data_IF_263136988316
#
_entry.id   IF_263136988316
#
_cell.length_a   1.000
_cell.length_b   1.000
_cell.length_c   1.000
_cell.angle_alpha   90.00
_cell.angle_beta   90.00
_cell.angle_gamma   90.00
#
_symmetry.space_group_name_H-M   'P 1'
#
loop_
_entity.id
_entity.type
_entity.pdbx_description
1 polymer ?
#
# COMPACT_ATOMS: atom_id res chain seq x y z
N UNK A 1 23.72 -58.50 -0.76
CA UNK A 1 23.98 -57.38 -0.11
C UNK A 1 24.07 -56.07 -1.52
N UNK A 2 23.06 -55.09 -1.86
CA UNK A 2 22.78 -54.20 -2.74
C UNK A 2 22.82 -52.61 -2.07
N UNK A 3 23.62 -51.73 -2.60
CA UNK A 3 23.58 -50.46 -2.34
C UNK A 3 22.38 -49.64 -2.62
N UNK A 4 21.20 -50.07 -2.18
CA UNK A 4 20.44 -48.76 -2.42
C UNK A 4 19.74 -48.45 -1.06
N UNK A 5 20.40 -47.88 -0.33
CA UNK A 5 19.95 -47.61 0.89
C UNK A 5 19.43 -46.17 0.27
N UNK A 6 17.97 -46.37 0.33
CA UNK A 6 16.95 -45.35 0.28
C UNK A 6 17.53 -44.01 1.27
N UNK A 7 17.90 -43.54 0.45
CA UNK A 7 17.67 -41.59 1.25
C UNK A 7 16.44 -40.91 1.36
N UNK A 8 15.64 -41.33 2.36
CA UNK A 8 14.50 -41.21 2.70
C UNK A 8 14.67 -39.44 3.64
N UNK A 9 14.76 -38.79 2.75
CA UNK A 9 14.49 -37.14 3.09
C UNK A 9 13.17 -36.75 3.69
N UNK A 10 13.42 -37.13 4.74
CA UNK A 10 12.63 -36.85 6.16
C UNK A 10 12.08 -35.15 6.03
N UNK A 11 11.06 -35.69 5.33
CA UNK A 11 10.39 -33.42 4.95
C UNK A 11 9.61 -33.32 5.94
N UNK A 12 10.55 -32.62 6.81
CA UNK A 12 10.15 -31.51 8.42
C UNK A 12 9.22 -30.90 7.75
N UNK A 13 8.40 -30.60 7.82
CA UNK A 13 6.92 -29.50 7.69
C UNK A 13 7.46 -28.47 8.84
N UNK A 14 7.31 -27.12 8.26
CA UNK A 14 7.51 -25.93 8.62
C UNK A 14 6.56 -25.84 9.95
N UNK A 15 5.44 -26.16 9.18
CA UNK A 15 4.13 -26.36 10.67
C UNK A 15 4.41 -27.12 12.02
N UNK A 16 4.08 -26.13 13.07
CA UNK A 16 4.25 -26.41 14.63
C UNK A 16 2.57 -26.47 15.07
N UNK A 17 2.91 -27.38 16.25
CA UNK A 17 1.21 -27.30 17.16
C UNK A 17 1.75 -27.02 17.91
N UNK A 18 1.15 -25.88 18.20
CA UNK A 18 1.25 -25.30 19.75
C UNK A 18 0.00 -25.05 20.81
N UNK A 19 -0.21 -26.66 21.18
CA UNK A 19 -1.39 -26.35 22.78
C UNK A 19 -1.52 -25.70 22.99
N UNK A 20 -0.69 -24.96 23.79
CA UNK A 20 -1.34 -23.59 24.44
C UNK A 20 -1.84 -22.56 23.95
N UNK A 21 -1.76 -22.82 22.47
CA UNK A 21 -2.07 -21.60 21.56
C UNK A 21 -3.86 -22.15 21.12
N UNK A 22 -3.85 -22.92 20.47
CA UNK A 22 -4.47 -23.74 19.70
C UNK A 22 -4.47 -25.14 19.33
N UNK A 23 -5.85 -25.01 18.37
CA UNK A 23 -6.09 -26.67 17.13
C UNK A 23 -4.99 -26.35 15.84
N UNK A 24 -5.03 -25.07 15.88
CA UNK A 24 -4.41 -25.14 14.34
C UNK A 24 -3.29 -25.13 14.02
N UNK A 25 -2.40 -25.67 13.21
CA UNK A 25 -0.85 -25.60 13.28
C UNK A 25 0.05 -23.67 12.94
N UNK A 26 0.81 -23.49 13.08
CA UNK A 26 1.52 -22.54 13.05
C UNK A 26 2.82 -22.54 12.54
N UNK A 27 3.10 -21.49 11.72
CA UNK A 27 4.84 -21.72 11.46
C UNK A 27 5.44 -19.78 11.03
N UNK A 28 6.33 -20.41 10.66
CA UNK A 28 6.83 -18.16 10.48
C UNK A 28 6.77 -18.14 9.12
N UNK A 29 6.09 -17.35 8.87
CA UNK A 29 5.84 -16.85 7.42
C UNK A 29 7.83 -16.17 6.67
N UNK A 30 7.54 -16.08 5.62
CA UNK A 30 9.14 -15.47 4.96
C UNK A 30 9.49 -14.18 5.69
N UNK A 31 8.46 -13.19 5.57
CA UNK A 31 8.80 -12.49 6.20
C UNK A 31 9.39 -12.36 8.02
N UNK A 32 9.07 -13.19 8.46
CA UNK A 32 9.55 -13.14 10.18
C UNK A 32 8.59 -13.19 10.73
N UNK A 33 6.80 -13.27 10.43
CA UNK A 33 5.75 -12.93 11.29
C UNK A 33 5.28 -14.58 11.36
N UNK A 34 4.43 -14.69 12.54
CA UNK A 34 3.51 -16.26 13.01
C UNK A 34 2.75 -16.14 11.73
N UNK A 35 2.14 -16.93 11.40
CA UNK A 35 1.26 -17.63 10.88
C UNK A 35 0.82 -18.89 10.79
N UNK A 36 -0.40 -18.97 10.72
CA UNK A 36 -1.39 -19.97 11.55
C UNK A 36 -1.80 -20.52 9.60
N UNK A 37 -2.36 -21.65 9.86
CA UNK A 37 -2.98 -22.61 8.75
C UNK A 37 -4.19 -22.37 8.31
N UNK A 38 -4.69 -21.38 7.16
CA UNK A 38 -5.30 -21.15 6.58
C UNK A 38 -5.72 -21.40 5.09
N UNK A 39 -6.92 -21.42 4.75
CA UNK A 39 -6.53 -21.74 2.86
C UNK A 39 -7.81 -20.55 2.46
N UNK A 40 -7.48 -19.29 3.08
CA UNK A 40 -8.65 -18.36 2.82
C UNK A 40 -7.64 -16.93 3.17
N UNK A 41 -6.98 -17.08 4.13
CA UNK A 41 -6.46 -15.74 4.73
C UNK A 41 -6.80 -14.86 5.15
N UNK A 42 -7.83 -15.55 6.02
CA UNK A 42 -9.26 -15.00 6.87
C UNK A 42 -9.34 -15.73 8.63
N UNK A 43 -9.55 -17.17 7.96
CA UNK A 43 -9.81 -17.70 9.11
C UNK A 43 -8.57 -19.02 9.29
N UNK A 44 -8.20 -19.00 10.11
CA UNK A 44 -7.87 -20.36 10.79
C UNK A 44 -7.94 -21.39 10.79
N UNK A 45 -7.51 -22.93 10.65
CA UNK A 45 -8.11 -23.70 10.63
C UNK A 45 -8.34 -24.39 12.10
N UNK A 46 -8.70 -23.86 12.95
CA UNK A 46 -9.17 -23.80 14.68
C UNK A 46 -9.90 -25.29 14.79
N UNK A 47 -9.94 -25.83 13.99
CA UNK A 47 -11.19 -26.71 14.46
C UNK A 47 -10.69 -28.39 13.39
N UNK A 48 -8.95 -27.82 13.32
CA UNK A 48 -8.11 -29.08 12.31
C UNK A 48 -8.06 -30.00 13.56
N UNK A 49 -6.96 -31.22 13.07
CA UNK A 49 -6.32 -31.94 14.19
C UNK A 49 -5.04 -31.78 13.68
N UNK A 50 -4.04 -30.47 14.25
CA UNK A 50 -2.95 -30.30 14.11
C UNK A 50 -2.19 -31.89 13.51
N UNK A 51 -1.81 -32.21 14.50
CA UNK A 51 -0.93 -33.42 14.51
C UNK A 51 -1.18 -34.57 13.01
N UNK A 52 -2.03 -34.87 12.51
CA UNK A 52 -3.01 -35.06 11.32
C UNK A 52 -2.53 -34.15 10.19
N UNK A 53 -2.51 -33.13 10.67
CA UNK A 53 -2.62 -31.89 8.71
C UNK A 53 -1.03 -31.85 9.12
N UNK A 54 -0.36 -31.77 10.23
CA UNK A 54 1.24 -31.72 10.03
C UNK A 54 1.31 -32.81 9.25
N UNK A 55 1.44 -33.87 9.58
CA UNK A 55 1.29 -35.10 9.54
C UNK A 55 1.65 -35.59 7.67
N UNK A 56 0.40 -34.68 7.21
CA UNK A 56 0.07 -35.04 5.82
C UNK A 56 0.81 -34.58 4.53
N UNK A 57 1.72 -33.69 5.21
CA UNK A 57 2.33 -33.15 4.41
C UNK A 57 1.78 -31.93 3.19
N UNK A 58 0.08 -31.44 3.87
CA UNK A 58 -0.26 -30.98 2.63
C UNK A 58 0.50 -29.35 3.36
N UNK A 59 -0.23 -28.38 2.45
CA UNK A 59 0.32 -27.04 2.58
C UNK A 59 -0.98 -25.89 2.61
N UNK A 60 -0.98 -24.96 3.33
CA UNK A 60 -2.57 -24.15 3.42
C UNK A 60 -2.16 -23.25 1.67
N UNK A 61 -3.62 -23.32 1.36
CA UNK A 61 -3.84 -22.50 0.12
C UNK A 61 -3.46 -20.77 0.40
N UNK A 62 -3.44 -20.47 1.68
CA UNK A 62 -3.51 -19.12 1.78
C UNK A 62 -3.33 -18.59 3.48
N UNK A 63 -2.37 -18.83 3.97
CA UNK A 63 -1.80 -19.05 5.69
C UNK A 63 -2.50 -17.54 5.84
N UNK A 64 -2.83 -17.42 7.11
CA UNK A 64 -3.39 -15.70 7.74
C UNK A 64 -1.86 -15.42 8.20
N UNK A 65 -1.41 -14.33 7.81
CA UNK A 65 -0.22 -13.92 8.58
C UNK A 65 -0.61 -12.51 9.66
N UNK A 66 -0.20 -12.99 10.92
CA UNK A 66 0.12 -11.68 12.23
C UNK A 66 0.47 -10.20 11.17
N UNK A 67 0.28 -9.30 11.68
CA UNK A 67 1.20 -8.48 11.43
C UNK A 67 0.18 -7.31 10.43
N UNK A 68 0.63 -7.09 9.07
CA UNK A 68 -0.36 -6.37 8.36
C UNK A 68 -1.24 -7.05 7.75
N UNK A 69 -1.51 -8.44 7.88
CA UNK A 69 -2.49 -9.12 6.89
C UNK A 69 -3.43 -9.16 8.11
N UNK A 70 -3.32 -9.59 9.14
CA UNK A 70 -4.42 -9.75 9.79
C UNK A 70 -4.47 -8.12 10.32
N UNK A 71 -4.16 -7.29 10.38
CA UNK A 71 -4.69 -5.98 10.58
C UNK A 71 -5.43 -5.41 9.61
N UNK A 72 -5.26 -5.85 7.89
CA UNK A 72 -6.18 -5.66 6.92
C UNK A 72 -7.27 -6.66 7.11
N UNK A 73 -7.41 -7.44 7.87
CA UNK A 73 -8.23 -8.14 8.04
C UNK A 73 -9.53 -8.05 9.39
N UNK A 74 -8.79 -7.74 10.31
CA UNK A 74 -9.54 -7.79 11.59
C UNK A 74 -9.29 -6.15 12.30
N UNK A 75 -8.72 -5.52 11.81
CA UNK A 75 -8.36 -4.43 12.59
C UNK A 75 -7.21 -4.33 13.26
N UNK A 76 -6.48 -4.92 13.76
CA UNK A 76 -5.36 -5.43 14.72
C UNK A 76 -4.07 -6.18 14.05
N UNK A 77 -2.96 -5.99 14.26
CA UNK A 77 -1.38 -6.48 14.07
C UNK A 77 -1.60 -8.14 14.69
N UNK A 78 -2.70 -8.47 15.78
CA UNK A 78 -2.61 -9.69 16.62
C UNK A 78 -1.25 -9.88 17.88
N UNK A 79 -0.56 -8.58 17.05
CA UNK A 79 0.97 -8.30 18.57
C UNK A 79 0.38 -7.29 19.12
N UNK A 80 -0.55 -6.07 19.57
CA UNK A 80 -1.05 -5.35 19.69
C UNK A 80 -1.78 -5.61 21.22
N UNK A 81 -1.98 -7.05 21.39
CA UNK A 81 -1.99 -7.47 22.91
C UNK A 81 -1.37 -8.79 22.99
N UNK A 82 -1.04 -8.82 24.28
CA UNK A 82 0.13 -9.58 24.81
C UNK A 82 -0.68 -11.47 24.83
N UNK A 83 -1.92 -11.02 25.22
CA UNK A 83 -2.36 -12.36 25.52
C UNK A 83 -3.62 -13.33 23.97
N UNK A 84 -2.90 -12.23 22.86
CA UNK A 84 -3.46 -12.53 21.39
C UNK A 84 -2.85 -13.65 20.88
N UNK A 85 -2.61 -14.65 20.10
CA UNK A 85 -2.65 -16.23 19.61
C UNK A 85 -1.22 -15.29 19.11
N UNK A 86 -1.32 -14.31 17.87
CA UNK A 86 0.31 -13.81 17.42
C UNK A 86 1.09 -13.88 18.16
N UNK A 87 0.63 -13.42 19.29
CA UNK A 87 1.70 -12.58 20.40
C UNK A 87 2.38 -13.98 21.58
N UNK A 88 1.42 -14.84 21.61
CA UNK A 88 1.83 -16.28 22.23
C UNK A 88 2.65 -17.25 21.53
N UNK A 89 2.26 -17.43 20.51
CA UNK A 89 2.53 -18.15 19.11
C UNK A 89 4.48 -17.46 18.70
N UNK A 90 4.63 -16.24 18.40
CA UNK A 90 5.90 -15.41 18.69
C UNK A 90 6.73 -16.31 19.27
N UNK A 91 6.60 -15.77 20.56
CA UNK A 91 7.64 -16.55 22.01
C UNK A 91 7.73 -17.72 21.81
N UNK A 92 6.43 -18.71 21.59
CA UNK A 92 6.59 -19.85 21.88
C UNK A 92 7.60 -20.64 19.98
N UNK A 93 7.23 -19.76 19.16
CA UNK A 93 8.32 -20.07 18.07
C UNK A 93 9.56 -19.62 17.80
N UNK A 94 10.17 -18.40 18.74
CA UNK A 94 10.88 -17.73 18.51
C UNK A 94 10.98 -16.84 17.03
N UNK A 95 9.86 -16.13 16.68
CA UNK A 95 9.30 -15.53 15.96
C UNK A 95 10.23 -14.17 15.81
N UNK A 96 10.78 -13.54 14.68
CA UNK A 96 11.07 -11.90 14.83
C UNK A 96 10.37 -11.32 13.55
N UNK A 97 9.19 -11.06 13.85
CA UNK A 97 8.80 -10.01 12.97
C UNK A 97 9.41 -8.78 12.65
N UNK A 98 9.44 -8.14 11.28
CA UNK A 98 10.11 -7.12 11.09
C UNK A 98 9.96 -6.28 11.51
N UNK A 99 8.14 -6.44 11.35
CA UNK A 99 8.03 -4.93 12.14
C UNK A 99 6.86 -5.66 13.14
N UNK A 100 6.39 -5.02 13.76
CA UNK A 100 5.00 -5.19 14.34
C UNK A 100 3.64 -4.64 14.50
N UNK A 101 4.10 -3.42 13.87
CA UNK A 101 3.46 -2.22 13.02
C UNK A 101 3.26 -2.44 11.70
N UNK A 102 2.24 -1.88 10.89
CA UNK A 102 1.78 -1.58 9.53
C UNK A 102 1.99 -0.08 9.08
N UNK A 103 2.84 1.08 9.59
CA UNK A 103 2.70 2.05 9.44
C UNK A 103 3.42 2.50 7.93
N UNK A 104 4.26 1.74 7.45
CA UNK A 104 5.14 1.39 6.09
C UNK A 104 3.78 0.60 4.96
N UNK A 105 2.78 0.67 5.44
CA UNK A 105 1.73 -0.08 4.24
C UNK A 105 1.24 0.88 3.73
N UNK A 106 1.40 1.50 2.30
CA UNK A 106 1.22 2.58 1.41
C UNK A 106 0.58 1.57 0.05
N UNK A 107 -0.51 2.20 -0.24
CA UNK A 107 -1.21 2.01 -1.53
C UNK A 107 -0.88 3.18 -2.43
N UNK A 108 -0.36 2.95 -3.59
CA UNK A 108 -0.80 4.09 -4.75
C UNK A 108 -2.06 5.20 -4.43
N UNK A 109 -1.92 6.70 -4.32
CA UNK A 109 -2.64 7.39 -4.01
C UNK A 109 -3.55 7.40 -2.72
N UNK A 110 -2.91 6.77 -1.68
CA UNK A 110 -2.96 6.75 -0.47
C UNK A 110 -2.85 9.05 0.08
N UNK A 111 -3.61 9.09 0.58
CA UNK A 111 -3.18 10.63 1.15
C UNK A 111 -2.76 10.80 2.28
N UNK A 112 -1.63 11.31 2.61
CA UNK A 112 -0.90 11.40 4.23
C UNK A 112 -0.50 12.78 4.69
N UNK A 113 -0.40 12.74 6.00
CA UNK A 113 0.14 13.92 6.66
C UNK A 113 1.23 13.37 7.23
N UNK A 114 2.52 14.07 7.51
CA UNK A 114 3.43 13.24 8.22
C UNK A 114 3.78 14.63 9.48
N UNK A 115 3.02 13.65 10.51
CA UNK A 115 3.38 14.75 11.97
C UNK A 115 4.61 14.30 12.71
N UNK A 116 5.28 15.05 13.07
CA UNK A 116 7.24 14.89 13.49
C UNK A 116 7.07 14.91 14.81
N UNK A 117 7.71 15.62 15.73
CA UNK A 117 7.48 15.49 16.96
C UNK A 117 7.55 16.25 17.62
N UNK A 118 7.11 17.63 17.30
CA UNK A 118 6.83 18.89 17.82
C UNK A 118 4.92 18.98 17.69
N UNK A 119 4.70 17.67 17.42
CA UNK A 119 3.03 18.15 16.86
C UNK A 119 2.82 18.51 15.57
N UNK A 120 3.77 19.45 14.78
CA UNK A 120 3.37 19.85 13.43
C UNK A 120 3.78 18.76 12.46
N UNK A 121 3.15 19.18 11.46
CA UNK A 121 3.44 18.40 10.13
C UNK A 121 4.25 19.00 9.36
N UNK A 122 5.24 17.95 8.64
CA UNK A 122 6.24 18.64 6.84
C UNK A 122 5.03 18.96 5.99
N UNK A 123 5.66 20.33 6.18
CA UNK A 123 4.26 20.79 5.02
C UNK A 123 5.45 21.99 3.78
N UNK A 124 4.51 21.69 2.35
CA UNK A 124 5.45 22.28 1.55
C UNK A 124 5.22 24.18 1.68
N UNK A 125 6.41 24.61 1.74
CA UNK A 125 6.07 26.05 1.70
C UNK A 125 7.33 26.65 0.69
N UNK A 126 6.21 27.77 0.34
CA UNK A 126 6.64 28.68 -1.16
C UNK A 126 7.36 30.22 -0.74
N UNK A 127 8.81 29.90 -1.19
CA UNK A 127 9.53 31.12 -0.95
C UNK A 127 9.70 31.78 0.86
N UNK A 128 9.71 30.71 1.44
CA UNK A 128 9.15 30.56 3.08
C UNK A 128 11.18 29.98 3.23
N UNK A 129 12.24 30.29 3.04
CA UNK A 129 14.10 30.12 2.85
C UNK A 129 13.99 31.13 1.51
N UNK A 130 15.09 31.96 2.24
CA UNK A 130 15.44 33.17 1.29
C UNK A 130 16.64 33.00 0.81
N UNK A 131 17.03 32.95 -0.76
CA UNK A 131 17.86 32.48 -1.19
C UNK A 131 18.17 31.03 -1.29
N UNK A 132 16.96 30.33 -1.55
CA UNK A 132 16.95 29.24 -1.55
C UNK A 132 16.64 28.55 -3.53
N UNK A 133 17.91 27.80 -3.99
CA UNK A 133 17.61 27.14 -5.24
C UNK A 133 16.22 27.32 -6.32
N UNK A 134 15.10 26.37 -4.83
CA UNK A 134 13.65 26.24 -5.03
C UNK A 134 12.84 26.93 -4.93
N UNK A 135 11.61 27.08 -5.03
CA UNK A 135 11.01 27.69 -4.33
C UNK A 135 9.92 27.77 -3.19
N UNK A 136 9.91 25.79 -3.38
CA UNK A 136 9.31 24.93 -2.43
C UNK A 136 10.03 24.31 -1.10
N UNK A 137 10.42 24.87 -0.34
CA UNK A 137 10.94 23.98 0.42
C UNK A 137 9.81 23.68 1.31
N UNK A 138 10.46 22.04 2.39
CA UNK A 138 9.55 21.70 3.39
C UNK A 138 9.96 22.06 5.03
N UNK A 139 9.03 22.43 5.84
CA UNK A 139 8.91 22.95 6.94
C UNK A 139 7.99 22.03 7.69
N UNK A 140 8.10 22.26 8.75
CA UNK A 140 7.22 21.96 9.87
C UNK A 140 5.87 22.98 10.37
N UNK A 141 4.72 22.75 9.86
CA UNK A 141 3.33 23.55 10.28
C UNK A 141 2.46 22.95 10.49
N UNK A 142 1.40 23.71 11.37
CA UNK A 142 0.15 23.38 11.82
C UNK A 142 -0.58 24.50 12.08
N UNK A 143 -2.00 23.97 12.47
CA UNK A 143 -2.74 22.37 12.00
C UNK A 143 -3.06 22.25 10.84
N UNK A 144 -3.30 21.09 10.46
CA UNK A 144 -4.03 20.48 9.05
C UNK A 144 -5.43 20.46 9.00
N UNK A 145 -6.27 21.17 7.94
CA UNK A 145 -7.42 20.98 7.87
C UNK A 145 -7.46 21.07 5.84
N UNK A 146 -9.20 20.67 5.35
CA UNK A 146 -8.86 21.01 4.11
C UNK A 146 -8.05 22.06 3.21
N UNK A 147 -8.41 23.59 3.77
CA UNK A 147 -7.39 24.54 3.69
C UNK A 147 -5.98 24.27 3.90
N UNK A 148 -5.18 23.21 3.92
CA UNK A 148 -3.90 23.25 3.81
C UNK A 148 -3.76 22.41 3.17
N UNK A 149 -3.45 22.64 1.73
CA UNK A 149 -3.41 20.88 1.04
C UNK A 149 -2.02 20.53 0.83
N UNK A 150 -1.12 22.03 1.03
CA UNK A 150 0.47 21.71 0.96
C UNK A 150 0.77 20.77 2.09
N UNK A 151 0.29 20.50 3.31
CA UNK A 151 0.83 19.39 4.27
C UNK A 151 0.35 18.39 3.99
N UNK A 152 -0.56 17.74 3.11
CA UNK A 152 -0.39 16.34 2.58
C UNK A 152 0.10 16.25 1.64
N UNK A 153 0.48 14.91 1.29
CA UNK A 153 1.56 13.79 0.23
C UNK A 153 0.59 13.17 -0.45
N UNK A 154 0.57 12.61 -1.59
CA UNK A 154 -0.06 11.70 -2.39
C UNK A 154 0.82 10.79 -2.19
N UNK A 155 0.69 9.73 -2.06
CA UNK A 155 1.74 8.21 -2.18
C UNK A 155 1.31 8.22 -3.46
N UNK A 156 2.85 7.62 -4.28
CA UNK A 156 2.96 6.66 -5.15
C UNK A 156 4.08 5.88 -4.79
N UNK A 157 3.73 4.27 -4.81
CA UNK A 157 4.54 3.03 -4.70
C UNK A 157 5.39 2.89 -5.93
N UNK A 158 6.70 2.99 -5.56
CA UNK A 158 7.55 3.08 -6.47
C UNK A 158 7.64 1.36 -7.24
N UNK A 159 7.16 0.33 -6.64
CA UNK A 159 7.19 -0.92 -7.02
C UNK A 159 8.16 -1.55 -6.37
N UNK A 160 9.51 -1.35 -6.14
CA UNK A 160 10.57 -1.50 -5.46
C UNK A 160 10.77 -1.91 -4.26
N UNK A 161 9.63 -1.42 -3.00
CA UNK A 161 9.33 -1.00 -1.52
C UNK A 161 10.03 0.40 -1.30
N UNK A 162 9.93 1.38 -2.61
CA UNK A 162 9.95 2.65 -2.15
C UNK A 162 8.77 3.31 -2.08
N UNK A 163 8.78 4.69 -1.41
CA UNK A 163 7.79 5.81 -1.57
C UNK A 163 8.20 6.71 -2.59
N UNK A 164 7.38 7.56 -3.59
CA UNK A 164 7.67 8.79 -4.14
C UNK A 164 6.05 10.06 -3.23
N UNK A 165 6.56 10.60 -2.90
CA UNK A 165 5.84 11.88 -1.85
C UNK A 165 5.57 12.97 -2.58
N UNK A 166 4.20 13.05 -3.68
CA UNK A 166 3.85 14.22 -4.81
C UNK A 166 2.64 14.85 -3.68
N UNK A 167 3.76 16.12 -3.60
CA UNK A 167 3.16 17.93 -3.06
C UNK A 167 1.67 17.90 -3.58
N UNK A 168 0.87 18.37 -3.17
CA UNK A 168 -0.58 19.13 -3.67
C UNK A 168 -0.43 20.02 -4.99
N UNK A 169 0.75 20.50 -5.54
CA UNK A 169 1.49 20.95 -6.71
C UNK A 169 1.38 20.03 -7.72
N UNK A 170 1.60 18.89 -7.08
CA UNK A 170 2.30 17.76 -8.31
C UNK A 170 3.65 17.40 -8.56
N UNK A 171 4.66 18.31 -8.10
CA UNK A 171 5.84 18.07 -7.83
C UNK A 171 6.32 17.27 -6.45
N UNK A 172 6.97 16.39 -6.13
CA UNK A 172 7.52 15.36 -5.53
C UNK A 172 8.42 15.89 -4.61
N UNK A 173 8.54 15.80 -2.83
CA UNK A 173 9.42 15.62 -1.55
C UNK A 173 10.29 14.89 -2.23
N UNK A 174 11.58 15.76 -1.92
CA UNK A 174 12.47 15.05 -2.52
C UNK A 174 13.90 15.32 -1.64
N UNK A 175 14.99 14.92 -1.65
CA UNK A 175 15.97 15.16 -1.11
C UNK A 175 16.78 16.67 -2.45
N UNK A 176 17.28 17.54 -1.60
CA UNK A 176 17.99 18.66 -2.38
C UNK A 176 19.53 18.78 -1.83
N UNK A 177 20.57 19.02 -2.68
CA UNK A 177 21.85 19.23 -2.18
C UNK A 177 22.77 20.54 -2.00
N UNK A 178 22.52 20.99 -1.53
CA UNK A 178 23.28 22.39 -1.46
C UNK A 178 22.18 23.91 -1.63
N UNK A 179 21.30 23.11 -1.51
CA UNK A 179 20.02 24.57 -2.05
C UNK A 179 19.59 25.45 -1.36
N UNK A 180 20.41 25.70 -0.25
CA UNK A 180 20.24 27.13 0.69
C UNK A 180 21.47 27.10 0.77
N UNK A 181 22.06 28.26 0.80
CA UNK A 181 23.14 28.91 1.12
C UNK A 181 23.17 29.43 2.94
N UNK A 182 24.81 29.06 3.41
CA UNK A 182 24.54 29.05 5.14
C UNK A 182 23.42 28.07 6.11
N UNK A 183 22.87 27.16 5.74
CA UNK A 183 22.41 26.02 6.38
C UNK A 183 22.89 25.20 6.85
N UNK A 184 22.88 24.72 7.60
CA UNK A 184 23.67 23.68 8.96
C UNK A 184 23.83 22.83 7.88
N UNK A 185 23.47 21.96 6.91
CA UNK A 185 23.72 20.90 6.72
C UNK A 185 23.33 20.72 5.22
N UNK A 186 24.36 19.90 4.53
CA UNK A 186 23.76 20.22 3.04
C UNK A 186 22.83 19.46 2.52
N UNK A 187 21.80 18.52 2.50
CA UNK A 187 21.00 17.66 2.43
C UNK A 187 19.33 18.50 2.76
N UNK A 188 18.60 19.00 2.25
CA UNK A 188 17.52 19.73 2.41
C UNK A 188 16.00 18.82 2.02
N UNK A 189 15.37 18.96 2.45
CA UNK A 189 14.21 18.63 1.88
C UNK A 189 13.55 19.68 1.03
N UNK A 190 12.89 19.71 -0.52
CA UNK A 190 12.10 20.91 -0.78
C UNK A 190 11.19 19.60 -2.53
N UNK A 191 10.22 20.31 -2.33
CA UNK A 191 9.23 19.98 -3.33
C UNK A 191 9.32 20.47 -5.04
N UNK A 192 10.66 20.14 -5.49
CA UNK A 192 10.74 20.44 -6.76
C UNK A 192 10.95 19.15 -8.35
N UNK A 193 10.99 18.41 -7.75
CA UNK A 193 11.50 17.25 -8.99
C UNK A 193 9.85 16.67 -9.61
N UNK A 194 9.62 17.25 -10.34
CA UNK A 194 8.32 16.48 -11.66
C UNK A 194 8.29 14.95 -11.56
N UNK A 195 9.19 14.30 -11.90
CA UNK A 195 9.28 12.81 -12.14
C UNK A 195 10.10 11.96 -10.71
N UNK A 196 9.06 11.67 -9.96
CA UNK A 196 10.22 10.84 -8.90
C UNK A 196 11.45 9.37 -9.31
N UNK A 197 11.00 9.35 -10.83
CA UNK A 197 11.98 8.55 -11.49
C UNK A 197 12.99 8.94 -12.37
N UNK A 198 12.89 10.49 -12.40
CA UNK A 198 14.03 11.33 -12.90
C UNK A 198 15.48 11.05 -11.47
N UNK A 199 15.40 10.76 -10.64
CA UNK A 199 16.55 10.56 -9.43
C UNK A 199 16.11 9.56 -8.27
N UNK A 200 16.89 9.27 -7.38
CA UNK A 200 17.15 8.34 -6.39
C UNK A 200 16.14 9.33 -5.19
N UNK A 201 17.17 10.63 -5.00
CA UNK A 201 16.80 11.46 -4.57
C UNK A 201 15.16 11.73 -4.02
N UNK A 202 14.67 11.30 -4.82
CA UNK A 202 12.69 11.90 -4.79
C UNK A 202 12.12 10.48 -4.67
N UNK A 203 12.54 9.33 -3.85
CA UNK A 203 11.90 8.14 -3.60
C UNK A 203 13.31 8.04 -2.00
N UNK A 204 11.56 7.65 -1.27
CA UNK A 204 11.93 7.72 0.24
C UNK A 204 12.17 5.77 0.47
N UNK A 205 12.82 5.42 1.21
CA UNK A 205 12.52 4.00 1.63
C UNK A 205 12.14 4.26 3.16
N UNK A 206 10.74 3.42 3.30
CA UNK A 206 9.96 3.54 4.25
C UNK A 206 10.33 2.50 5.75
N UNK A 207 10.75 3.18 6.67
CA UNK A 207 11.07 2.20 7.37
C UNK A 207 10.54 2.38 9.09
N UNK A 208 9.73 1.35 9.49
CA UNK A 208 8.76 1.21 10.48
C UNK A 208 9.76 1.75 11.96
N UNK A 209 9.42 3.15 12.43
CA UNK A 209 9.72 3.54 13.54
C UNK A 209 9.25 2.97 15.18
N UNK A 210 9.35 3.60 16.13
CA UNK A 210 9.14 3.01 17.39
C UNK A 210 6.85 3.58 17.91
N UNK A 211 6.65 2.95 18.20
CA UNK A 211 5.16 3.16 18.33
C UNK A 211 4.17 3.55 17.01
N UNK A 212 4.38 2.93 16.13
CA UNK A 212 3.91 3.00 15.06
C UNK A 212 3.92 4.10 14.50
N UNK A 213 5.03 4.89 14.03
CA UNK A 213 5.68 5.81 13.80
C UNK A 213 6.23 5.25 12.37
N UNK A 214 6.81 6.32 11.64
CA UNK A 214 7.66 5.63 10.25
C UNK A 214 8.92 6.31 10.18
N UNK A 215 10.00 6.36 9.59
CA UNK A 215 11.15 7.05 9.34
C UNK A 215 11.27 6.78 7.75
N UNK A 216 11.83 8.05 7.25
CA UNK A 216 11.93 7.99 5.80
C UNK A 216 12.83 7.89 4.89
N UNK A 217 14.11 7.17 4.68
CA UNK A 217 15.33 7.25 4.30
C UNK A 217 15.56 7.53 3.11
N UNK A 218 16.24 8.63 2.69
CA UNK A 218 17.09 9.23 1.57
C UNK A 218 17.77 8.32 0.99
N UNK A 219 18.09 8.50 -0.59
CA UNK A 219 19.32 7.40 -1.03
C UNK A 219 20.60 8.05 -0.59
N UNK A 220 20.72 8.67 0.13
CA UNK A 220 22.29 8.90 0.68
C UNK A 220 22.27 8.00 2.07
N UNK A 221 21.31 7.19 2.37
CA UNK A 221 21.28 6.59 3.58
C UNK A 221 20.99 7.31 5.02
N UNK A 222 20.54 8.71 4.81
CA UNK A 222 20.32 9.08 6.03
C UNK A 222 18.61 9.75 5.88
N UNK A 223 18.17 10.14 7.10
CA UNK A 223 16.69 9.77 7.34
C UNK A 223 16.13 11.61 6.93
N UNK A 224 14.84 11.50 6.72
CA UNK A 224 14.57 12.90 6.60
C UNK A 224 14.02 13.05 8.09
N UNK A 225 14.12 14.40 8.43
CA UNK A 225 14.27 15.14 10.05
C UNK A 225 13.73 16.35 10.40
N UNK A 226 13.17 16.61 11.31
CA UNK A 226 12.84 18.00 11.50
C UNK A 226 14.64 18.65 12.30
N UNK A 227 15.01 19.72 11.80
CA UNK A 227 15.95 20.86 12.04
C UNK A 227 15.43 22.06 12.63
N UNK A 228 15.68 22.09 14.09
CA UNK A 228 15.34 23.76 14.73
C UNK A 228 16.58 24.92 14.38
N UNK A 229 16.36 25.87 13.98
CA UNK A 229 17.00 26.95 13.61
C UNK A 229 18.31 26.64 12.26
N UNK A 230 18.03 25.58 11.72
CA UNK A 230 19.12 25.26 10.79
C UNK A 230 19.45 25.91 9.88
N UNK A 231 18.40 26.52 9.41
CA UNK A 231 18.30 28.00 8.24
C UNK A 231 18.77 29.11 8.73
N UNK A 232 19.63 29.97 8.19
CA UNK A 232 19.58 31.41 8.52
C UNK A 232 18.58 32.44 7.65
N UNK A 233 17.44 33.00 8.49
CA UNK A 233 17.05 33.85 8.05
C UNK A 233 15.16 32.91 7.73
N UNK A 234 15.01 31.70 7.72
CA UNK A 234 13.78 30.58 7.85
C UNK A 234 13.32 30.54 8.75
N UNK A 235 12.05 29.98 8.45
CA UNK A 235 11.49 29.26 9.57
C UNK A 235 12.26 28.88 10.82
N UNK A 236 11.63 28.44 11.75
CA UNK A 236 12.55 27.87 13.14
C UNK A 236 12.67 26.37 12.94
N UNK A 237 11.45 25.72 12.20
CA UNK A 237 11.35 24.06 12.30
C UNK A 237 11.81 24.29 10.25
N UNK A 238 12.42 23.39 9.81
CA UNK A 238 12.73 22.98 8.61
C UNK A 238 13.03 21.25 8.52
N UNK A 239 12.66 20.72 7.34
CA UNK A 239 12.84 19.40 7.10
C UNK A 239 14.35 19.51 6.34
N UNK A 240 15.24 18.54 6.91
CA UNK A 240 16.64 17.85 5.68
C UNK A 240 16.58 16.57 6.31
N UNK A 241 17.61 16.13 5.50
CA UNK A 241 18.01 14.56 5.20
C UNK A 241 19.65 14.59 5.66
N UNK A 242 19.61 14.57 7.01
CA UNK A 242 20.75 14.69 7.89
C UNK A 242 20.94 13.52 9.04
N UNK A 243 19.83 12.94 9.55
CA UNK A 243 20.20 11.59 10.60
C UNK A 243 21.15 10.54 9.89
N UNK A 244 21.54 9.83 10.76
CA UNK A 244 22.37 8.64 10.15
C UNK A 244 21.48 7.40 10.75
N UNK A 245 20.63 7.54 11.87
CA UNK A 245 20.00 6.45 12.43
C UNK A 245 18.70 7.46 13.04
N UNK A 246 17.49 7.11 12.76
CA UNK A 246 16.46 7.43 13.12
C UNK A 246 16.25 7.58 14.93
N UNK A 247 16.50 5.97 15.33
CA UNK A 247 16.65 5.63 16.72
C UNK A 247 17.53 7.20 17.22
N UNK A 248 18.17 8.03 17.19
CA UNK A 248 19.26 9.25 17.50
C UNK A 248 18.56 9.86 18.16
N UNK A 249 16.75 10.34 17.35
CA UNK A 249 15.87 11.21 17.93
C UNK A 249 14.39 11.53 17.25
N UNK A 250 13.45 11.91 18.15
CA UNK A 250 12.67 11.66 17.81
C UNK A 250 11.81 12.14 16.91
N UNK A 251 12.77 13.60 16.40
CA UNK A 251 12.83 14.55 14.99
C UNK A 251 12.98 13.74 13.68
N UNK A 252 13.39 12.49 13.99
CA UNK A 252 13.50 11.73 12.85
C UNK A 252 12.06 10.82 12.51
N UNK A 253 10.99 10.89 13.17
CA UNK A 253 10.19 9.93 13.31
C UNK A 253 9.32 10.79 13.27
N UNK A 254 8.00 10.24 12.12
CA UNK A 254 6.78 10.62 12.28
C UNK A 254 5.66 9.65 11.99
N UNK A 255 4.34 10.52 12.67
CA UNK A 255 3.35 9.56 13.27
C UNK A 255 2.62 9.97 11.44
N UNK A 256 1.83 9.00 10.55
CA UNK A 256 1.64 9.01 9.77
C UNK A 256 -0.19 9.39 9.79
N UNK A 257 -0.55 10.37 9.55
CA UNK A 257 -2.13 10.90 9.60
C UNK A 257 -2.69 10.49 8.34
N UNK A 258 -3.56 9.57 8.12
CA UNK A 258 -4.41 9.41 6.60
C UNK A 258 -5.30 10.27 6.52
N UNK A 259 -5.53 11.36 5.21
CA UNK A 259 -6.74 11.83 5.03
C UNK A 259 -8.04 11.51 4.48
N UNK A 260 -8.72 10.85 6.05
CA UNK A 260 -9.85 10.60 5.19
C UNK A 260 -10.54 10.52 3.89
N UNK A 261 -10.71 10.08 3.03
CA UNK A 261 -11.24 10.54 1.63
C UNK A 261 -12.81 10.37 2.07
N UNK A 262 -13.47 11.18 2.08
CA UNK A 262 -15.08 11.17 1.55
C UNK A 262 -15.54 9.92 1.30
N UNK A 263 -16.25 9.26 1.98
CA UNK A 263 -16.51 7.90 1.02
C UNK A 263 -17.10 7.85 -0.16
N UNK A 264 -17.93 8.92 -1.12
CA UNK A 264 -18.28 9.31 -2.29
C UNK A 264 -17.45 8.69 -3.29
N UNK A 265 -16.29 9.53 -3.14
CA UNK A 265 -15.22 9.38 -4.41
C UNK A 265 -14.16 7.76 -4.17
N UNK A 266 -14.73 6.88 -3.24
CA UNK A 266 -14.17 5.46 -3.39
C UNK A 266 -15.62 4.54 -3.88
N UNK A 267 -16.89 5.04 -4.20
CA UNK A 267 -17.76 4.82 -5.49
C UNK A 267 -17.34 5.12 -6.97
N UNK A 268 -16.96 6.05 -6.74
CA UNK A 268 -16.56 6.42 -8.35
C UNK A 268 -15.37 5.67 -9.34
N UNK A 269 -14.71 5.48 -8.28
CA UNK A 269 -13.42 4.22 -9.00
C UNK A 269 -13.58 3.19 -8.86
N UNK A 270 -15.08 2.49 -7.90
CA UNK A 270 -15.83 1.30 -8.58
C UNK A 270 -16.45 1.22 -9.65
N UNK A 271 -16.97 2.48 -10.25
CA UNK A 271 -18.06 2.48 -10.81
C UNK A 271 -17.00 2.36 -12.50
N UNK A 272 -15.82 2.34 -12.35
CA UNK A 272 -15.37 2.35 -13.85
C UNK A 272 -14.86 1.32 -14.21
N UNK A 273 -15.09 0.47 -13.34
CA UNK A 273 -14.69 -1.28 -13.95
C UNK A 273 -15.72 -1.72 -14.50
N UNK A 274 -17.15 -1.18 -13.51
CA UNK A 274 -18.48 -1.98 -13.84
C UNK A 274 -18.99 -1.47 -15.07
N UNK A 275 -18.38 0.12 -15.43
CA UNK A 275 -19.05 0.55 -17.20
C UNK A 275 -18.66 -0.44 -17.95
N UNK A 276 -17.23 -0.48 -17.87
CA UNK A 276 -16.39 -1.33 -19.22
C UNK A 276 -17.53 -2.69 -19.53
N UNK A 277 -17.72 -3.39 -18.52
CA UNK A 277 -18.66 -4.36 -18.59
C UNK A 277 -19.84 -4.82 -19.13
N UNK A 278 -21.05 -3.14 -18.92
CA UNK A 278 -21.77 -3.43 -19.26
C UNK A 278 -21.93 -2.67 -20.43
N UNK A 279 -21.02 -1.66 -21.42
CA UNK A 279 -20.85 -1.46 -23.01
C UNK A 279 -20.16 -2.49 -23.76
N UNK A 280 -19.80 -3.75 -22.57
CA UNK A 280 -19.66 -4.64 -23.85
C UNK A 280 -20.90 -5.56 -24.07
N UNK A 281 -21.38 -5.76 -23.18
CA UNK A 281 -23.31 -6.79 -22.82
C UNK A 281 -23.94 -5.76 -23.85
N UNK A 282 -24.11 -4.65 -24.13
CA UNK A 282 -25.00 -3.73 -24.92
C UNK A 282 -24.74 -3.57 -26.00
N UNK A 283 -23.43 -3.98 -26.62
CA UNK A 283 -23.26 -4.34 -27.88
C UNK A 283 -23.47 -5.40 -28.71
N UNK A 284 -22.95 -6.46 -27.28
CA UNK A 284 -22.93 -7.84 -27.99
C UNK A 284 -24.48 -8.07 -28.16
N UNK A 285 -25.22 -7.59 -27.14
CA UNK A 285 -26.75 -7.38 -27.70
C UNK A 285 -27.50 -6.72 -28.81
N UNK A 286 -27.15 -5.96 -28.95
CA UNK A 286 -27.29 -5.45 -30.21
C UNK A 286 -26.64 -5.79 -31.37
N UNK A 287 -25.68 -6.55 -31.26
CA UNK A 287 -25.14 -6.36 -32.99
C UNK A 287 -26.03 -7.99 -32.94
N UNK A 288 -26.99 -8.83 -31.71
CA UNK A 288 -27.36 -10.33 -31.85
C UNK A 288 -28.74 -9.79 -32.64
N UNK A 289 -29.81 -8.64 -32.17
CA UNK A 289 -30.68 -8.47 -32.71
C UNK A 289 -30.41 -7.53 -34.37
N UNK A 290 -29.63 -6.73 -34.51
CA UNK A 290 -29.11 -6.66 -35.48
C UNK A 290 -29.34 -8.21 -36.49
N UNK A 291 -28.47 -9.31 -36.58
CA UNK A 291 -28.08 -10.38 -37.23
C UNK A 291 -29.36 -11.10 -37.26
N UNK A 292 -30.33 -11.31 -36.30
CA UNK A 292 -31.49 -12.00 -36.41
C UNK A 292 -32.64 -10.71 -36.84
N UNK A 293 -32.77 -9.61 -37.12
CA UNK A 293 -33.52 -9.06 -38.30
C UNK A 293 -33.16 -8.68 -39.99
N UNK A 294 -31.58 -8.79 -40.37
CA UNK A 294 -30.96 -9.20 -41.20
C UNK A 294 -31.67 -10.95 -41.62
N UNK A 295 -31.21 -11.42 -40.91
CA UNK A 295 -32.00 -13.07 -41.15
C UNK A 295 -33.43 -13.27 -41.44
N UNK A 296 -34.58 -12.31 -40.43
CA UNK A 296 -35.49 -12.42 -40.57
C UNK A 296 -36.01 -11.92 -42.21
N UNK A 297 -35.11 -10.52 -42.31
CA UNK A 297 -35.18 -9.72 -43.47
C UNK A 297 -35.21 -10.59 -44.55
N UNK A 298 -34.13 -11.30 -44.79
CA UNK A 298 -33.62 -12.42 -45.68
C UNK A 298 -34.73 -13.21 -45.57
N UNK A 299 -35.32 -13.98 -44.45
CA UNK A 299 -36.18 -15.14 -44.96
C UNK A 299 -37.51 -14.72 -45.20
N UNK A 300 -38.18 -13.42 -44.89
CA UNK A 300 -39.25 -12.40 -45.61
C UNK A 300 -38.89 -12.27 -47.02
N UNK A 301 -37.88 -12.03 -47.49
CA UNK A 301 -37.23 -12.22 -49.12
C UNK A 301 -37.46 -13.50 -49.57
N UNK A 302 -36.99 -14.55 -49.01
CA UNK A 302 -37.30 -15.78 -49.60
C UNK A 302 -38.64 -16.04 -49.70
N UNK A 303 -39.30 -16.05 -49.16
CA UNK A 303 -40.51 -16.84 -48.91
C UNK A 303 -41.49 -15.81 -49.77
N UNK A 304 -41.48 -14.66 -50.25
CA UNK A 304 -42.37 -13.57 -51.42
C UNK A 304 -41.48 -13.97 -52.57
N UNK A 305 -42.03 -15.30 -53.15
CA UNK A 305 -41.18 -15.61 -54.41
C UNK A 305 -42.38 -16.42 -55.49
N UNK A 306 -43.34 -15.89 -54.85
CA UNK A 306 -44.48 -16.68 -55.74
C UNK A 306 -45.65 -16.03 -56.25
N UNK A 307 -46.47 -15.97 -56.99
CA UNK A 307 -47.01 -15.37 -57.60
C UNK A 307 -48.36 -14.51 -57.27
N UNK A 308 -48.32 -15.52 -55.99
CA UNK A 308 -49.75 -15.01 -55.85
C UNK A 308 -50.55 -14.02 -54.49
N UNK A 309 -49.98 -12.86 -54.39
CA UNK A 309 -49.75 -12.06 -53.24
C UNK A 309 -49.58 -10.33 -53.78
N UNK A 310 -49.88 -10.66 -55.40
CA UNK A 310 -49.69 -9.28 -55.66
C UNK A 310 -51.15 -8.73 -56.14
N UNK A 311 -52.02 -8.67 -54.92
CA UNK A 311 -53.85 -8.25 -55.47
C UNK A 311 -54.14 -8.62 -53.93
N UNK A 312 -53.67 -6.75 -53.40
CA UNK A 312 -54.34 -6.70 -51.87
C UNK A 312 -54.26 -5.19 -51.84
N UNK A 313 -54.13 -4.53 -52.49
CA UNK A 313 -53.85 -2.85 -52.18
C UNK A 313 -54.43 -1.69 -53.30
N UNK A 314 -55.98 -2.29 -52.53
CA UNK A 314 -57.46 -1.50 -52.99
C UNK A 314 -58.59 -1.52 -52.04
N UNK A 315 -58.63 -0.18 -50.91
CA UNK A 315 -60.06 0.12 -50.29
C UNK A 315 -59.17 0.20 -48.59
N UNK A 316 -59.86 1.54 -48.30
CA UNK A 316 -59.31 2.38 -47.02
C UNK A 316 -58.37 2.80 -46.95
#
# INVERSE_FOLDING_TARGET
DGPWAQFQVEFKSPWKCLPSVGSTPFSIAKDGNVQCWSDNGRDCAWSADCKSLVASGAQPKMPLVCGCMHKDVYGMTGYDQPTHWCSTAKQLLGATPPTESCACKFKTGDVIALQGDTGMFATRCRNCLPGAAYPDSVNFQGPINDGTPYSYWTVENTGDGKLALKGDLGNYLSRCNNCVSGAAYPDQAFVHVTDWRSGPWAQWTCEEANNGKIALKADTGKYLARCNNCNPGGPADVAFVHVSNWRDGDWSQFKVVKKQQPVMLQMAAASSQSQTTLVVVSMAAGACLALVAVQLYNRRRSILSTPAERKGFVGL
#
